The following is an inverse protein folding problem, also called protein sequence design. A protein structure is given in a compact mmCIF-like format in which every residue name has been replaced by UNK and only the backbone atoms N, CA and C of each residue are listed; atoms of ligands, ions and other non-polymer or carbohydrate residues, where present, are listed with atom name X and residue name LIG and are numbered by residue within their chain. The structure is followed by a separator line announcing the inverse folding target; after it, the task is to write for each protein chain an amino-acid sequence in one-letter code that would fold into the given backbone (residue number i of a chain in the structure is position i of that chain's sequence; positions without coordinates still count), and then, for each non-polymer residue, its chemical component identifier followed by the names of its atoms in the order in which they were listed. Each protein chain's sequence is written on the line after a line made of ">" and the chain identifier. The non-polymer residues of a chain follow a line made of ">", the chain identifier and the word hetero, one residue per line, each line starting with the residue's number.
data_IF_589289795363
#
_entry.id   IF_589289795363
#
_cell.length_a   1.000
_cell.length_b   1.000
_cell.length_c   1.000
_cell.angle_alpha   90.00
_cell.angle_beta   90.00
_cell.angle_gamma   90.00
#
_symmetry.space_group_name_H-M   'P 1'
#
loop_
_entity.id
_entity.type
_entity.pdbx_description
1 polymer ?
#
# COMPACT_ATOMS: atom_id res chain seq x y z
N UNK A 1 36.41 -12.89 4.42
CA UNK A 1 35.11 -12.51 3.52
C UNK A 1 34.18 -12.91 4.05
N UNK A 2 32.73 -12.46 4.34
CA UNK A 2 31.77 -13.30 5.18
C UNK A 2 31.21 -14.29 3.86
N UNK A 3 31.05 -15.49 5.18
CA UNK A 3 30.42 -17.01 4.58
C UNK A 3 29.32 -17.17 4.18
N UNK A 4 29.43 -16.80 2.11
CA UNK A 4 28.60 -17.30 1.83
C UNK A 4 27.27 -18.89 2.15
N UNK A 5 25.88 -18.25 2.67
CA UNK A 5 25.01 -19.36 2.87
C UNK A 5 24.08 -19.80 1.80
N UNK A 6 24.45 -21.11 1.60
CA UNK A 6 23.32 -21.67 0.72
C UNK A 6 21.85 -21.45 1.11
N UNK A 7 20.79 -21.68 0.21
CA UNK A 7 19.57 -20.93 0.33
C UNK A 7 19.09 -22.72 0.94
N UNK A 8 18.55 -22.60 2.07
CA UNK A 8 17.44 -24.15 2.17
C UNK A 8 16.34 -24.49 1.01
N UNK A 9 15.78 -23.42 1.00
CA UNK A 9 14.31 -23.54 0.40
C UNK A 9 14.72 -23.55 -1.69
N UNK A 10 16.12 -22.77 -2.09
CA UNK A 10 16.08 -22.84 -3.73
C UNK A 10 17.55 -23.26 -4.04
N UNK A 11 17.82 -24.36 -3.52
CA UNK A 11 19.09 -24.84 -3.50
C UNK A 11 19.24 -26.39 -4.24
N UNK A 12 18.70 -26.24 -6.03
CA UNK A 12 19.07 -27.61 -6.60
C UNK A 12 19.92 -28.53 -6.85
N UNK A 13 20.39 -29.47 -6.82
CA UNK A 13 21.71 -30.22 -7.15
C UNK A 13 21.65 -30.33 -8.60
N UNK A 14 21.06 -30.25 -9.60
CA UNK A 14 21.50 -29.88 -10.66
C UNK A 14 21.04 -28.55 -11.39
N UNK A 15 20.50 -27.92 -10.66
CA UNK A 15 20.63 -26.22 -10.69
C UNK A 15 21.86 -25.70 -11.73
N UNK A 16 21.51 -25.45 -12.97
CA UNK A 16 22.14 -24.62 -14.10
C UNK A 16 22.60 -22.95 -13.89
N UNK A 17 22.36 -22.19 -12.82
CA UNK A 17 23.13 -20.90 -12.18
C UNK A 17 22.76 -20.88 -10.95
N UNK A 18 23.65 -20.03 -10.68
CA UNK A 18 24.14 -19.82 -9.16
C UNK A 18 23.91 -18.15 -8.85
N UNK A 19 22.63 -17.63 -7.97
CA UNK A 19 22.44 -16.61 -8.01
C UNK A 19 22.83 -16.05 -6.72
N UNK A 20 24.23 -15.57 -6.45
CA UNK A 20 24.08 -14.40 -5.14
C UNK A 20 24.12 -13.47 -4.60
N UNK A 21 23.40 -13.25 -3.93
CA UNK A 21 22.56 -12.25 -3.26
C UNK A 21 22.80 -11.83 -1.91
N UNK A 22 23.72 -10.85 -1.53
CA UNK A 22 24.50 -10.29 -0.18
C UNK A 22 25.26 -11.47 -0.02
N UNK A 23 24.59 -11.90 1.50
CA UNK A 23 25.21 -13.15 1.91
C UNK A 23 24.36 -14.78 1.75
N UNK A 24 23.64 -15.10 0.60
CA UNK A 24 22.85 -16.05 0.46
C UNK A 24 23.63 -16.52 -0.83
N UNK A 25 23.44 -17.96 -1.01
CA UNK A 25 22.99 -18.61 -2.82
C UNK A 25 21.75 -19.25 -2.91
N UNK A 26 21.18 -19.02 -4.16
CA UNK A 26 20.57 -19.33 -4.72
C UNK A 26 20.71 -20.29 -5.96
N UNK A 27 21.08 -21.90 -5.97
CA UNK A 27 21.36 -22.52 -7.13
C UNK A 27 19.94 -23.02 -7.88
N UNK A 28 19.73 -22.29 -9.16
CA UNK A 28 18.44 -22.31 -9.54
C UNK A 28 18.63 -22.91 -11.10
N UNK A 29 17.32 -22.90 -12.35
CA UNK A 29 17.53 -23.22 -13.34
C UNK A 29 17.72 -21.99 -14.22
N UNK A 30 18.61 -21.64 -15.39
CA UNK A 30 18.75 -20.37 -15.94
C UNK A 30 17.50 -20.22 -16.70
N UNK A 31 17.09 -21.54 -17.16
CA UNK A 31 16.30 -21.30 -18.78
C UNK A 31 14.56 -20.75 -17.68
N UNK A 32 14.37 -21.44 -17.17
CA UNK A 32 12.81 -20.85 -15.99
C UNK A 32 13.56 -19.43 -15.77
N UNK A 33 14.68 -18.72 -15.27
CA UNK A 33 14.49 -17.43 -15.08
C UNK A 33 14.61 -16.07 -16.12
N UNK A 34 14.76 -16.97 -17.69
CA UNK A 34 14.94 -16.46 -18.67
C UNK A 34 13.66 -16.41 -19.56
N UNK A 35 13.02 -17.54 -19.43
CA UNK A 35 11.61 -17.43 -20.05
C UNK A 35 10.18 -16.69 -18.90
N UNK A 36 10.68 -16.18 -17.84
CA UNK A 36 9.99 -15.15 -17.14
C UNK A 36 10.49 -13.50 -17.17
N UNK A 37 11.88 -13.08 -17.69
CA UNK A 37 12.33 -12.38 -17.67
C UNK A 37 13.71 -11.94 -18.41
N UNK A 38 13.45 -11.23 -19.86
CA UNK A 38 14.03 -10.37 -21.09
C UNK A 38 15.39 -10.25 -20.51
N UNK A 39 15.60 -9.16 -18.95
CA UNK A 39 16.94 -8.84 -18.02
C UNK A 39 17.95 -10.40 -17.72
N UNK A 40 17.38 -11.36 -17.16
CA UNK A 40 17.90 -12.54 -17.25
C UNK A 40 18.69 -13.16 -18.57
N UNK A 41 17.21 -13.06 -19.43
CA UNK A 41 17.88 -13.76 -20.90
C UNK A 41 19.35 -13.00 -21.18
N UNK A 42 18.83 -12.09 -21.22
CA UNK A 42 19.83 -10.70 -22.08
C UNK A 42 21.31 -11.08 -21.11
N UNK A 43 21.31 -10.56 -19.82
CA UNK A 43 21.97 -11.02 -18.78
C UNK A 43 23.45 -12.61 -18.70
N UNK A 44 22.44 -13.28 -18.85
CA UNK A 44 23.01 -14.48 -19.09
C UNK A 44 23.69 -14.78 -20.89
N UNK A 45 23.48 -13.95 -21.69
CA UNK A 45 24.44 -13.98 -22.82
C UNK A 45 25.55 -13.27 -23.06
N UNK A 46 25.99 -12.91 -21.95
CA UNK A 46 27.43 -11.82 -21.58
C UNK A 46 28.42 -12.78 -20.94
N UNK A 47 29.82 -13.02 -21.25
CA UNK A 47 30.67 -13.49 -20.78
C UNK A 47 30.60 -13.36 -19.84
N UNK A 48 30.88 -13.82 -18.47
CA UNK A 48 30.99 -13.82 -16.98
C UNK A 48 32.32 -13.19 -16.69
N UNK A 49 32.90 -11.71 -16.30
CA UNK A 49 34.07 -11.59 -15.61
C UNK A 49 35.16 -13.17 -14.86
N UNK A 50 36.01 -13.45 -14.85
CA UNK A 50 36.67 -14.69 -14.75
C UNK A 50 37.75 -14.29 -13.30
N UNK A 51 37.29 -13.68 -12.41
CA UNK A 51 37.80 -12.93 -11.03
C UNK A 51 36.67 -13.42 -9.49
N UNK A 52 35.57 -14.24 -10.29
CA UNK A 52 35.29 -15.13 -9.06
C UNK A 52 35.68 -16.56 -8.86
N UNK A 53 35.92 -17.21 -9.67
CA UNK A 53 36.01 -18.24 -9.59
C UNK A 53 36.51 -18.90 -8.61
N UNK A 54 35.91 -19.61 -7.11
CA UNK A 54 36.24 -20.42 -6.68
C UNK A 54 36.07 -22.04 -6.99
N UNK A 55 36.91 -23.02 -6.53
CA UNK A 55 37.47 -24.19 -7.33
C UNK A 55 35.68 -25.05 -7.70
N UNK A 56 34.59 -24.66 -7.30
CA UNK A 56 33.01 -24.63 -7.30
C UNK A 56 32.74 -24.43 -8.50
N UNK A 57 33.43 -23.12 -9.19
CA UNK A 57 32.83 -22.53 -10.21
C UNK A 57 32.72 -22.51 -11.62
N UNK A 58 33.30 -23.97 -11.75
CA UNK A 58 33.99 -24.66 -13.30
C UNK A 58 32.47 -24.76 -13.32
N UNK A 59 31.83 -25.62 -12.69
CA UNK A 59 30.72 -26.36 -13.42
C UNK A 59 29.50 -25.85 -13.69
N UNK A 60 29.45 -24.43 -13.02
CA UNK A 60 27.61 -23.71 -13.19
C UNK A 60 27.73 -22.47 -13.09
N UNK A 61 27.57 -21.32 -13.59
CA UNK A 61 27.72 -20.26 -14.06
C UNK A 61 26.82 -19.20 -11.96
N UNK A 62 27.98 -18.52 -11.72
CA UNK A 62 27.42 -17.96 -10.56
C UNK A 62 27.32 -16.63 -10.79
N UNK A 63 25.72 -15.40 -10.89
CA UNK A 63 25.34 -14.04 -10.83
C UNK A 63 25.44 -13.69 -9.57
N UNK A 64 26.71 -12.67 -9.00
CA UNK A 64 26.32 -11.78 -8.01
C UNK A 64 25.04 -10.46 -8.54
N UNK A 65 23.82 -10.47 -7.63
CA UNK A 65 22.65 -9.80 -7.73
C UNK A 65 22.83 -8.92 -6.75
N UNK A 66 22.55 -7.45 -6.48
CA UNK A 66 22.48 -6.25 -5.42
C UNK A 66 21.07 -6.63 -4.52
N UNK A 67 20.18 -7.84 -4.47
CA UNK A 67 18.95 -7.35 -4.28
C UNK A 67 18.90 -8.31 -3.09
N UNK A 68 18.02 -8.25 -2.30
CA UNK A 68 17.68 -8.68 -0.87
C UNK A 68 17.23 -10.31 -1.03
N UNK A 69 17.85 -11.44 -0.40
CA UNK A 69 17.68 -12.64 -0.15
C UNK A 69 16.52 -12.97 -0.15
N UNK A 70 15.29 -11.98 0.41
CA UNK A 70 14.03 -12.03 1.08
C UNK A 70 13.09 -12.04 0.01
N UNK A 71 13.55 -10.87 -0.78
CA UNK A 71 12.75 -10.44 -2.26
C UNK A 71 12.73 -11.38 -2.82
N UNK A 72 13.89 -12.07 -3.51
CA UNK A 72 14.53 -12.79 -3.76
C UNK A 72 13.86 -13.66 -3.73
N UNK A 73 13.52 -14.21 -2.83
CA UNK A 73 12.54 -15.77 -2.45
C UNK A 73 11.54 -15.81 -2.83
N UNK A 74 10.63 -14.34 -1.96
CA UNK A 74 9.66 -14.35 -2.94
C UNK A 74 9.36 -14.66 -4.19
N UNK A 75 9.95 -13.83 -5.39
CA UNK A 75 9.89 -14.27 -6.56
C UNK A 75 10.24 -15.70 -7.28
N UNK A 76 11.41 -15.64 -6.57
CA UNK A 76 11.53 -17.65 -7.26
C UNK A 76 10.78 -18.57 -6.29
N UNK A 77 10.07 -18.39 -5.28
CA UNK A 77 8.30 -19.16 -5.16
C UNK A 77 7.45 -19.31 -6.35
N UNK A 78 7.62 -17.96 -6.90
CA UNK A 78 6.65 -17.62 -8.25
C UNK A 78 6.96 -18.36 -9.02
N UNK A 79 8.52 -18.54 -9.61
CA UNK A 79 8.64 -18.79 -10.85
C UNK A 79 9.13 -20.69 -10.61
N UNK A 80 9.10 -20.89 -9.83
CA UNK A 80 9.79 -22.38 -9.24
C UNK A 80 8.65 -23.09 -8.61
N UNK A 81 7.39 -22.98 -8.73
CA UNK A 81 6.18 -23.89 -7.68
C UNK A 81 6.32 -25.00 -7.60
N UNK A 82 6.31 -25.15 -5.98
CA UNK A 82 6.65 -26.37 -5.28
C UNK A 82 5.75 -27.64 -5.71
N UNK A 83 6.19 -28.45 -5.10
CA UNK A 83 5.07 -29.68 -5.58
C UNK A 83 3.98 -29.31 -4.62
N UNK A 84 3.20 -29.65 -5.10
CA UNK A 84 1.76 -29.27 -4.41
C UNK A 84 0.99 -27.59 -4.60
N UNK A 85 1.92 -27.33 -5.39
CA UNK A 85 0.89 -25.77 -5.65
C UNK A 85 -0.19 -25.74 -6.23
N UNK A 86 -0.91 -24.78 -6.06
CA UNK A 86 -2.39 -25.06 -6.90
C UNK A 86 -2.05 -24.70 -8.07
N UNK A 87 -2.26 -25.11 -9.54
CA UNK A 87 -2.45 -24.92 -10.83
C UNK A 87 -3.32 -23.63 -11.18
N UNK A 88 -3.68 -23.20 -11.10
CA UNK A 88 -4.93 -22.42 -10.78
C UNK A 88 -4.53 -20.93 -10.27
N UNK A 89 -4.26 -20.03 -11.40
CA UNK A 89 -3.78 -18.59 -11.17
C UNK A 89 -5.38 -18.26 -9.85
N UNK A 90 -4.54 -18.36 -8.93
CA UNK A 90 -5.46 -17.72 -7.30
C UNK A 90 -4.50 -15.79 -7.93
N UNK A 91 -5.75 -15.34 -8.24
CA UNK A 91 -5.72 -14.02 -7.90
C UNK A 91 -5.68 -13.69 -6.32
N UNK A 92 -4.24 -13.07 -5.99
CA UNK A 92 -3.69 -12.51 -4.84
C UNK A 92 -4.97 -11.92 -3.81
N UNK A 93 -5.14 -13.30 -2.39
CA UNK A 93 -6.39 -12.66 -2.00
C UNK A 93 -5.64 -11.93 -0.94
N UNK A 94 -4.62 -11.97 -0.22
CA UNK A 94 -4.16 -11.31 0.89
C UNK A 94 -3.08 -11.67 1.18
N UNK A 95 -1.80 -10.88 0.50
CA UNK A 95 -1.06 -11.20 0.44
C UNK A 95 0.21 -10.16 1.26
N UNK A 96 0.95 -10.72 1.59
CA UNK A 96 1.32 -9.59 3.01
C UNK A 96 2.76 -8.63 2.10
N UNK A 97 2.90 -7.76 3.02
CA UNK A 97 3.42 -6.59 2.38
C UNK A 97 4.55 -6.88 1.29
N UNK A 98 5.68 -7.78 2.25
CA UNK A 98 6.95 -8.52 1.66
C UNK A 98 6.62 -9.15 0.18
N UNK A 99 6.19 -9.61 0.38
CA UNK A 99 5.30 -10.66 -1.61
C UNK A 99 5.17 -9.36 -2.58
N UNK A 100 3.54 -8.48 -1.83
CA UNK A 100 3.38 -7.52 -2.71
C UNK A 100 4.68 -6.22 -3.34
N UNK A 101 5.63 -6.21 -2.73
CA UNK A 101 7.32 -5.17 -2.40
C UNK A 101 8.32 -6.15 -3.42
N UNK A 102 8.12 -7.29 -2.64
CA UNK A 102 9.34 -8.46 -3.42
C UNK A 102 8.79 -8.28 -5.27
N UNK A 103 7.06 -8.53 -5.35
CA UNK A 103 6.88 -8.72 -6.83
C UNK A 103 6.81 -7.59 -7.44
N UNK A 104 6.74 -6.07 -6.82
CA UNK A 104 6.76 -4.87 -7.48
C UNK A 104 7.97 -4.26 -7.94
N UNK A 105 8.93 -4.49 -6.90
CA UNK A 105 10.48 -4.20 -7.10
C UNK A 105 11.27 -4.91 -7.88
N UNK A 106 11.26 -6.14 -7.83
CA UNK A 106 11.77 -7.20 -8.20
C UNK A 106 11.34 -7.62 -10.01
N UNK A 107 9.76 -7.46 -10.16
CA UNK A 107 9.21 -7.40 -11.69
C UNK A 107 9.46 -6.15 -12.39
N UNK A 108 9.45 -5.39 -11.92
CA UNK A 108 9.90 -4.31 -12.53
C UNK A 108 11.68 -4.04 -12.77
N UNK A 109 12.40 -4.67 -11.68
CA UNK A 109 13.59 -4.23 -11.79
C UNK A 109 13.99 -5.64 -13.53
N UNK A 110 13.75 -6.55 -13.19
CA UNK A 110 14.18 -7.88 -13.86
C UNK A 110 13.14 -7.89 -15.01
N UNK A 111 11.76 -7.28 -15.02
CA UNK A 111 11.03 -7.58 -16.43
C UNK A 111 10.35 -8.59 -16.17
N UNK A 112 9.78 -8.83 -15.04
CA UNK A 112 8.70 -10.15 -14.68
C UNK A 112 7.34 -9.16 -14.92
N UNK A 113 6.67 -9.43 -16.27
CA UNK A 113 5.78 -8.61 -16.01
C UNK A 113 4.97 -9.34 -15.22
N UNK A 114 4.66 -10.59 -15.49
CA UNK A 114 3.19 -11.13 -14.75
C UNK A 114 3.19 -10.67 -13.42
N UNK A 115 4.55 -10.74 -12.61
CA UNK A 115 4.05 -10.65 -11.08
C UNK A 115 4.09 -9.00 -10.99
N UNK A 116 4.45 -8.30 -11.71
CA UNK A 116 4.02 -6.68 -11.49
C UNK A 116 3.01 -6.37 -11.96
N UNK A 117 2.13 -7.07 -12.73
CA UNK A 117 1.02 -6.93 -13.48
C UNK A 117 0.13 -7.66 -11.87
N UNK A 118 0.54 -8.74 -11.61
CA UNK A 118 -0.35 -8.94 -10.43
C UNK A 118 -0.17 -8.30 -9.42
N UNK A 119 0.71 -7.44 -8.69
CA UNK A 119 1.09 -6.56 -7.84
C UNK A 119 -0.20 -5.14 -7.99
N UNK A 120 0.19 -4.71 -9.16
CA UNK A 120 -0.10 -3.81 -9.53
C UNK A 120 -1.92 -3.66 -9.67
N UNK A 121 -2.48 -4.84 -10.12
CA UNK A 121 -4.03 -5.23 -10.53
C UNK A 121 -4.59 -5.19 -8.82
N UNK A 122 -3.78 -5.71 -7.91
CA UNK A 122 -4.23 -6.00 -6.42
C UNK A 122 -4.01 -4.75 -5.86
N UNK A 123 -3.04 -3.68 -5.92
CA UNK A 123 -2.86 -2.61 -5.59
C UNK A 123 -3.45 -1.35 -5.99
N UNK A 124 -4.25 -1.81 -6.85
CA UNK A 124 -5.66 -0.54 -7.64
C UNK A 124 -6.99 -1.24 -7.38
N UNK A 125 -6.82 -2.57 -6.74
CA UNK A 125 -8.06 -2.90 -6.31
C UNK A 125 -8.30 -2.20 -4.33
N UNK A 126 -7.14 -2.57 -4.15
CA UNK A 126 -6.79 -1.74 -2.53
C UNK A 126 -7.15 -0.15 -2.38
N UNK A 127 -5.54 0.24 -3.05
CA UNK A 127 -5.73 1.79 -3.37
C UNK A 127 -6.32 2.41 -4.83
N UNK A 128 -7.55 1.93 -4.63
CA UNK A 128 -8.79 2.76 -6.08
C UNK A 128 -8.32 3.86 -5.77
N UNK A 129 -9.00 4.19 -6.91
CA UNK A 129 -9.32 5.79 -7.28
C UNK A 129 -11.04 5.94 -7.28
N UNK A 130 -11.82 5.05 -6.94
CA UNK A 130 -12.83 4.81 -7.11
C UNK A 130 -13.54 4.78 -5.91
N UNK A 131 -14.46 6.00 -5.21
CA UNK A 131 -15.28 6.67 -4.32
C UNK A 131 -15.63 4.95 -3.58
N UNK A 132 -16.45 4.58 -4.57
CA UNK A 132 -17.32 3.40 -4.15
C UNK A 132 -16.34 1.85 -3.64
N UNK A 133 -15.56 1.80 -4.43
CA UNK A 133 -14.78 0.93 -3.63
C UNK A 133 -14.10 0.73 -2.69
N UNK A 134 -13.39 2.37 -2.75
CA UNK A 134 -13.13 2.43 -1.66
C UNK A 134 -13.56 2.43 -0.16
N UNK A 135 -15.13 2.89 -0.18
CA UNK A 135 -16.08 2.82 0.81
C UNK A 135 -16.13 1.31 1.31
N UNK A 136 -16.54 0.00 0.22
CA UNK A 136 -16.73 -1.25 0.30
C UNK A 136 -15.66 -1.64 1.26
N UNK A 137 -14.38 -1.08 1.63
CA UNK A 137 -13.15 -1.69 2.18
C UNK A 137 -13.82 -1.57 3.96
N UNK A 138 -13.44 -2.32 4.18
CA UNK A 138 -13.80 -2.39 6.06
C UNK A 138 -12.56 -1.50 6.66
N UNK A 139 -11.39 -2.21 6.38
CA UNK A 139 -10.08 -1.75 6.50
C UNK A 139 -8.87 -1.61 5.73
N UNK A 140 -7.72 -0.79 6.60
CA UNK A 140 -6.28 -1.05 5.51
C UNK A 140 -6.13 -2.30 5.21
N UNK A 141 -5.70 -2.46 3.86
CA UNK A 141 -5.07 -3.30 3.50
C UNK A 141 -3.27 -4.19 4.73
N UNK A 142 -2.97 -5.26 4.98
CA UNK A 142 -2.02 -5.51 5.64
C UNK A 142 -2.54 -5.63 7.04
N UNK A 143 -3.00 -6.42 7.47
CA UNK A 143 -3.76 -6.16 9.09
C UNK A 143 -4.19 -5.06 9.30
N UNK A 144 -4.74 -3.67 9.14
CA UNK A 144 -5.08 -2.35 8.95
C UNK A 144 -3.84 -1.40 9.39
N UNK A 145 -2.32 -1.94 8.88
CA UNK A 145 -1.33 -1.59 9.10
C UNK A 145 -1.09 -0.25 8.09
N UNK A 146 -1.67 1.07 8.61
CA UNK A 146 -1.72 2.36 7.53
C UNK A 146 0.19 2.74 7.44
N UNK A 147 1.50 2.22 8.24
CA UNK A 147 2.41 2.75 7.38
C UNK A 147 2.88 1.92 6.66
N UNK A 148 2.43 1.08 6.02
CA UNK A 148 3.20 -0.08 4.67
C UNK A 148 2.14 1.33 3.60
N UNK A 149 1.49 1.97 3.15
CA UNK A 149 1.28 2.78 2.34
C UNK A 149 2.23 3.71 2.14
N UNK A 150 3.52 3.65 2.76
CA UNK A 150 5.08 4.48 2.22
C UNK A 150 5.20 3.63 1.52
N UNK A 151 5.55 2.12 1.45
CA UNK A 151 6.04 1.47 0.72
C UNK A 151 4.93 1.77 -0.65
N UNK A 152 4.02 1.80 -0.39
CA UNK A 152 2.66 2.05 -1.92
C UNK A 152 3.03 2.98 -2.28
N UNK A 153 3.35 4.20 -1.87
CA UNK A 153 3.78 5.63 -2.58
C UNK A 153 4.74 5.18 -3.26
N UNK A 154 6.04 4.63 -3.18
CA UNK A 154 7.16 4.55 -3.16
C UNK A 154 7.08 3.61 -4.53
N UNK A 155 5.93 2.45 -4.46
CA UNK A 155 5.68 1.89 -5.65
C UNK A 155 5.45 2.65 -7.17
N UNK A 156 4.10 3.04 -6.58
CA UNK A 156 3.29 4.12 -7.33
C UNK A 156 4.48 5.33 -7.95
N UNK A 157 5.53 5.56 -7.21
CA UNK A 157 6.69 6.29 -7.93
C UNK A 157 7.49 5.39 -8.78
N UNK A 158 7.77 4.48 -8.33
CA UNK A 158 8.82 3.34 -9.02
C UNK A 158 7.91 2.79 -10.73
N UNK A 159 7.01 2.70 -10.26
CA UNK A 159 6.09 1.74 -11.50
C UNK A 159 5.35 2.82 -12.82
N UNK A 160 5.51 4.58 -11.81
CA UNK A 160 4.78 5.37 -12.58
C UNK A 160 2.70 4.97 -12.56
N UNK A 161 3.23 4.24 -11.73
CA UNK A 161 1.02 4.14 -11.46
C UNK A 161 0.47 5.08 -10.40
N UNK A 162 0.16 6.44 -11.27
CA UNK A 162 -0.22 7.31 -10.77
C UNK A 162 -1.96 7.29 -10.01
N UNK A 163 -2.68 6.20 -10.28
CA UNK A 163 -3.96 6.08 -10.13
C UNK A 163 -4.17 5.25 -8.58
N UNK A 164 -2.94 5.05 -8.27
CA UNK A 164 -2.97 4.43 -6.67
C UNK A 164 -2.30 5.20 -6.17
N UNK A 165 -1.62 6.61 -6.43
CA UNK A 165 -0.85 7.39 -5.30
C UNK A 165 -1.73 8.39 -4.52
N UNK A 166 -3.21 8.80 -4.90
CA UNK A 166 -3.43 9.94 -4.20
C UNK A 166 -4.32 9.12 -2.75
N UNK A 167 -4.19 7.63 -3.28
CA UNK A 167 -4.71 6.89 -1.50
C UNK A 167 -3.83 6.47 -1.41
N UNK A 168 -3.00 6.22 -1.61
CA UNK A 168 -1.66 5.80 -0.75
C UNK A 168 -1.19 7.18 -0.14
N UNK A 169 -0.44 8.25 -0.41
CA UNK A 169 -0.73 9.38 -0.15
C UNK A 169 -1.24 9.92 1.10
N UNK A 170 -2.78 10.05 0.83
CA UNK A 170 -4.02 9.88 1.85
C UNK A 170 -3.90 9.22 3.30
N UNK A 171 -3.69 7.85 3.09
CA UNK A 171 -3.26 6.80 4.03
C UNK A 171 -2.01 7.11 4.32
N UNK A 172 -0.79 7.38 3.78
CA UNK A 172 0.27 8.14 4.53
C UNK A 172 0.05 8.85 5.40
N UNK A 173 -0.42 10.49 5.04
CA UNK A 173 -1.24 11.50 5.73
C UNK A 173 -1.52 11.18 7.30
N UNK A 174 -2.22 10.01 7.23
CA UNK A 174 -2.61 9.55 8.45
C UNK A 174 -1.73 8.43 9.65
N UNK A 175 -0.44 8.27 8.91
CA UNK A 175 0.51 7.62 9.80
C UNK A 175 1.10 9.13 11.03
N UNK A 176 1.38 8.06 12.45
CA UNK A 176 2.10 9.11 13.09
C UNK A 176 3.47 9.79 12.57
N UNK A 177 3.65 10.58 13.38
CA UNK A 177 5.19 11.51 13.29
C UNK A 177 6.26 10.70 13.03
N UNK A 178 6.60 9.57 13.85
CA UNK A 178 7.80 8.61 13.87
C UNK A 178 7.44 7.85 12.88
N UNK A 179 6.39 6.88 12.25
CA UNK A 179 6.34 6.01 11.41
C UNK A 179 6.48 7.07 9.45
N UNK A 180 5.76 8.31 9.86
CA UNK A 180 6.15 9.17 8.74
C UNK A 180 7.29 9.66 7.99
N UNK A 181 7.86 9.60 9.01
CA UNK A 181 9.41 10.30 9.23
C UNK A 181 10.76 9.15 9.00
N UNK A 182 10.65 8.72 10.00
CA UNK A 182 10.89 7.12 9.85
C UNK A 182 11.03 5.69 9.19
N UNK A 183 9.28 5.83 8.70
CA UNK A 183 9.41 4.81 7.85
C UNK A 183 9.17 3.64 8.46
N UNK A 184 9.08 2.64 8.02
CA UNK A 184 9.30 0.90 8.45
C UNK A 184 10.30 0.12 8.14
N UNK A 185 10.66 -0.85 8.99
CA UNK A 185 11.67 -2.22 8.89
C UNK A 185 11.36 -2.53 7.99
N UNK A 186 12.02 -3.45 6.58
CA UNK A 186 11.83 -4.13 5.93
C UNK A 186 12.54 -5.70 6.33
N UNK A 187 11.69 -6.69 5.96
CA UNK A 187 12.29 -8.04 6.43
C UNK A 187 13.54 -8.06 6.05
N UNK A 188 14.31 -7.93 5.31
CA UNK A 188 15.88 -7.79 4.38
C UNK A 188 16.36 -6.74 5.85
N UNK A 189 15.77 -5.88 6.40
CA UNK A 189 16.52 -5.03 7.66
C UNK A 189 16.72 -3.68 7.01
N UNK A 190 16.57 -3.15 5.88
CA UNK A 190 16.31 -1.61 5.24
C UNK A 190 15.29 -1.05 5.47
N UNK A 191 15.61 0.42 5.42
CA UNK A 191 14.39 1.55 5.92
C UNK A 191 13.46 1.13 4.80
N UNK A 192 12.38 1.28 4.77
CA UNK A 192 11.41 1.66 3.69
C UNK A 192 10.52 3.54 4.25
N UNK A 193 11.30 4.15 3.12
CA UNK A 193 10.73 5.71 3.66
C UNK A 193 9.90 6.68 2.70
N UNK A 194 9.63 7.29 3.02
CA UNK A 194 8.81 7.91 1.55
C UNK A 194 10.21 9.14 1.09
N UNK A 195 10.57 10.08 -0.04
CA UNK A 195 11.30 10.67 -0.68
C UNK A 195 11.14 11.54 0.11
N UNK A 196 12.03 12.58 -0.06
CA UNK A 196 11.95 13.70 0.69
C UNK A 196 10.62 14.73 0.21
N UNK A 197 10.85 14.35 -1.04
CA UNK A 197 9.31 15.57 -2.03
C UNK A 197 8.26 14.61 -1.46
N UNK A 198 7.98 13.68 -1.27
CA UNK A 198 6.66 12.58 -1.00
C UNK A 198 6.32 12.93 0.64
N UNK A 199 7.46 13.51 1.30
CA UNK A 199 7.31 13.61 2.75
C UNK A 199 7.29 14.96 3.24
N UNK A 200 7.28 15.98 2.00
CA UNK A 200 6.84 17.23 2.32
C UNK A 200 5.31 17.64 2.09
N UNK A 201 5.04 16.48 0.80
CA UNK A 201 3.65 16.79 -0.08
C UNK A 201 2.83 15.92 1.52
N UNK A 202 3.33 14.89 1.97
CA UNK A 202 2.44 13.78 3.42
C UNK A 202 2.48 15.14 4.58
N UNK A 203 3.15 16.01 5.16
CA UNK A 203 3.36 16.56 5.98
C UNK A 203 2.31 18.31 5.62
N UNK A 204 2.32 18.66 4.53
CA UNK A 204 1.62 19.67 4.03
C UNK A 204 0.30 18.99 3.78
N UNK A 205 -0.10 17.92 3.09
CA UNK A 205 -1.25 17.23 2.60
C UNK A 205 -1.76 16.70 4.42
N UNK A 206 -1.61 16.69 5.88
CA UNK A 206 -2.39 16.65 6.80
C UNK A 206 -2.46 17.73 7.03
N UNK A 207 -2.02 18.93 7.03
CA UNK A 207 -3.15 20.10 7.44
C UNK A 207 -3.92 19.95 6.57
N UNK A 208 -4.33 20.06 5.04
CA UNK A 208 -5.06 20.19 4.21
C UNK A 208 -6.16 19.06 4.02
N UNK A 209 -5.86 17.93 4.38
CA UNK A 209 -7.04 16.85 5.19
C UNK A 209 -7.38 16.93 5.53
N UNK A 210 -7.13 17.42 7.30
CA UNK A 210 -7.71 18.02 8.29
C UNK A 210 -9.01 18.99 8.24
N UNK A 211 -7.68 20.00 7.53
CA UNK A 211 -9.21 21.04 7.62
C UNK A 211 -10.18 21.02 6.44
N UNK A 212 -9.44 20.16 4.97
CA UNK A 212 -11.35 19.19 4.43
C UNK A 212 -11.90 18.76 5.14
N UNK A 213 -11.56 17.75 5.91
CA UNK A 213 -12.16 17.15 6.47
C UNK A 213 -13.09 17.77 7.31
N UNK A 214 -12.90 18.52 7.68
CA UNK A 214 -13.61 20.02 9.15
C UNK A 214 -14.52 20.37 7.99
N UNK A 215 -14.33 20.84 6.90
CA UNK A 215 -14.91 21.73 5.90
C UNK A 215 -16.58 20.91 5.24
N UNK A 216 -16.01 19.23 5.23
CA UNK A 216 -16.80 18.34 4.64
C UNK A 216 -17.68 18.34 5.69
N UNK A 217 -17.31 17.49 6.64
CA UNK A 217 -18.38 17.55 8.23
C UNK A 217 -19.09 18.53 8.59
N UNK A 218 -18.72 19.81 8.65
CA UNK A 218 -19.30 21.32 8.82
C UNK A 218 -20.32 21.74 7.76
N UNK A 219 -20.26 21.46 6.52
CA UNK A 219 -20.89 21.91 5.14
C UNK A 219 -21.87 20.67 5.28
N UNK A 220 -22.15 19.36 5.87
CA UNK A 220 -23.10 18.66 5.78
C UNK A 220 -23.96 19.05 6.99
N UNK A 221 -24.07 19.87 7.49
CA UNK A 221 -25.03 20.93 8.49
C UNK A 221 -25.19 22.05 7.72
N UNK A 222 -24.97 22.56 7.08
CA UNK A 222 -25.08 23.81 6.50
C UNK A 222 -25.14 23.85 5.02
N UNK A 223 -26.48 24.50 4.25
CA UNK A 223 -27.43 25.44 5.04
C UNK A 223 -28.63 24.16 6.10
N UNK A 224 -28.75 24.76 7.03
CA UNK A 224 -30.25 24.03 7.70
C UNK A 224 -31.25 23.73 7.03
N UNK A 225 -31.57 22.69 6.71
CA UNK A 225 -32.31 22.75 5.50
C UNK A 225 -33.85 22.44 6.29
N UNK A 226 -35.00 23.12 5.40
CA UNK A 226 -36.43 22.85 5.97
C UNK A 226 -37.05 20.91 6.56
N UNK A 227 -36.20 20.06 5.91
CA UNK A 227 -36.28 18.87 6.14
C UNK A 227 -35.90 18.78 7.12
N UNK A 228 -35.56 19.22 8.60
CA UNK A 228 -35.10 18.94 9.34
C UNK A 228 -35.96 18.87 10.15
N UNK A 229 -36.70 18.08 10.76
CA UNK A 229 -38.07 17.79 11.85
C UNK A 229 -37.03 19.17 13.17
N UNK A 230 -38.19 19.69 13.61
CA UNK A 230 -37.69 20.91 14.30
C UNK A 230 -37.49 20.34 15.82
N UNK A 231 -38.00 19.42 16.53
CA UNK A 231 -37.44 18.54 17.72
C UNK A 231 -36.04 17.77 17.35
N UNK A 232 -35.03 17.89 16.17
CA UNK A 232 -33.79 17.15 15.84
C UNK A 232 -33.16 18.32 16.08
N UNK A 233 -34.00 19.74 16.49
CA UNK A 233 -32.55 20.62 16.18
C UNK A 233 -31.60 20.56 17.56
N UNK A 234 -32.20 20.62 18.39
CA UNK A 234 -31.44 20.51 19.41
C UNK A 234 -30.07 19.42 19.41
N UNK A 235 -30.61 18.05 19.02
CA UNK A 235 -29.63 17.03 18.65
C UNK A 235 -28.85 17.28 17.45
N UNK A 236 -29.03 18.27 16.91
CA UNK A 236 -27.99 18.93 16.03
C UNK A 236 -27.32 19.83 16.16
N UNK A 237 -27.79 20.59 16.84
CA UNK A 237 -26.98 21.57 17.85
C UNK A 237 -25.89 21.05 18.91
N UNK A 238 -26.30 19.84 19.27
CA UNK A 238 -25.32 19.12 19.91
C UNK A 238 -23.98 18.14 19.43
N UNK A 239 -24.56 17.63 18.45
CA UNK A 239 -23.28 17.82 17.14
C UNK A 239 -22.39 18.26 16.83
N UNK A 240 -23.05 19.30 16.69
CA UNK A 240 -21.82 20.57 16.11
C UNK A 240 -20.80 21.08 17.34
N UNK A 241 -21.71 20.89 18.77
CA UNK A 241 -21.56 21.57 19.86
C UNK A 241 -20.01 20.56 20.11
N UNK A 242 -20.30 18.80 20.05
CA UNK A 242 -19.19 18.19 20.15
C UNK A 242 -18.04 17.95 19.32
N UNK A 243 -18.17 18.14 18.10
CA UNK A 243 -16.99 18.51 17.08
C UNK A 243 -16.26 20.05 17.27
N UNK A 244 -16.86 21.28 18.22
CA UNK A 244 -16.24 21.72 18.39
C UNK A 244 -15.56 22.09 19.75
N UNK A 245 -15.64 20.77 21.13
CA UNK A 245 -15.45 20.76 22.27
C UNK A 245 -14.39 19.75 21.94
N UNK A 246 -14.50 18.93 21.17
CA UNK A 246 -13.32 17.82 20.42
C UNK A 246 -13.32 17.68 19.25
N UNK A 247 -12.31 18.42 18.86
CA UNK A 247 -11.67 18.38 17.38
C UNK A 247 -11.26 16.69 16.94
N UNK A 248 -11.14 16.39 17.88
CA UNK A 248 -10.31 15.01 17.48
C UNK A 248 -11.57 13.66 16.97
N UNK A 249 -12.51 14.30 17.35
CA UNK A 249 -14.07 13.40 16.19
C UNK A 249 -13.84 13.63 14.47
N UNK A 250 -13.33 14.77 14.54
CA UNK A 250 -13.37 15.42 12.95
C UNK A 250 -11.75 15.03 12.35
N UNK A 251 -10.62 15.48 13.14
CA UNK A 251 -9.47 15.23 12.98
C UNK A 251 -8.48 13.80 12.83
N UNK A 252 -8.83 12.98 14.06
CA UNK A 252 -8.39 12.00 14.24
C UNK A 252 -9.07 11.12 13.56
N UNK A 253 -10.02 11.07 12.46
CA UNK A 253 -10.62 10.15 11.49
C UNK A 253 -10.42 10.50 9.95
N UNK A 254 -9.64 9.11 9.46
CA UNK A 254 -9.76 9.26 8.11
C UNK A 254 -11.79 10.03 7.17
N UNK A 255 -11.03 11.11 6.38
CA UNK A 255 -12.48 11.92 5.59
C UNK A 255 -12.90 11.13 5.07
N UNK A 256 -12.61 9.77 4.58
CA UNK A 256 -13.52 8.76 3.40
C UNK A 256 -13.86 7.85 4.45
N UNK A 257 -14.07 7.29 6.21
CA UNK A 257 -14.62 6.82 6.44
C UNK A 257 -16.11 7.17 6.97
N UNK A 258 -16.91 6.09 7.23
CA UNK A 258 -18.18 5.34 7.22
C UNK A 258 -19.30 6.87 8.08
N UNK A 259 -19.80 7.12 6.69
CA UNK A 259 -21.07 8.52 8.20
C UNK A 259 -20.67 8.64 9.74
N UNK A 260 -21.12 7.07 10.02
CA UNK A 260 -21.18 6.96 11.05
C UNK A 260 -20.10 6.89 12.32
N UNK A 261 -18.73 6.90 11.51
CA UNK A 261 -17.62 7.47 12.28
C UNK A 261 -17.67 8.89 12.77
N UNK A 262 -18.45 9.81 12.04
CA UNK A 262 -18.76 11.06 12.36
C UNK A 262 -20.18 11.28 13.71
N UNK A 263 -20.91 10.18 13.44
CA UNK A 263 -22.16 10.65 14.30
C UNK A 263 -22.64 9.00 15.34
N UNK A 264 -21.71 8.92 16.02
CA UNK A 264 -21.61 7.68 16.87
C UNK A 264 -22.74 8.17 18.17
N UNK A 265 -23.37 6.41 18.26
CA UNK A 265 -24.50 6.97 19.30
C UNK A 265 -24.30 7.81 20.84
N UNK A 266 -23.27 7.19 20.95
CA UNK A 266 -22.51 7.58 22.55
C UNK A 266 -22.85 9.51 22.12
N UNK A 267 -22.73 9.82 20.87
CA UNK A 267 -22.96 11.35 21.09
C UNK A 267 -24.46 11.78 21.02
N UNK A 268 -25.15 10.75 21.17
CA UNK A 268 -26.54 11.19 21.36
C UNK A 268 -27.21 10.99 22.76
N UNK A 269 -26.57 10.37 23.39
CA UNK A 269 -27.03 9.88 25.08
C UNK A 269 -28.37 10.50 25.57
N UNK A 270 -27.89 12.04 25.63
CA UNK A 270 -29.04 13.05 25.80
C UNK A 270 -29.91 13.67 24.62
N UNK A 271 -29.99 13.84 23.76
CA UNK A 271 -30.59 13.86 22.94
C UNK A 271 -31.22 13.11 21.59
N UNK A 272 -32.36 13.13 21.36
CA UNK A 272 -32.41 12.16 20.19
C UNK A 272 -32.81 12.57 19.07
N UNK A 273 -32.10 12.04 17.61
CA UNK A 273 -32.44 12.96 15.93
C UNK A 273 -33.11 11.71 15.94
N UNK A 274 -34.15 11.61 15.49
CA UNK A 274 -34.82 11.21 14.37
C UNK A 274 -34.17 10.24 13.20
N UNK A 275 -34.81 9.09 13.08
CA UNK A 275 -33.96 8.16 11.89
C UNK A 275 -33.63 8.93 10.46
N UNK A 276 -35.18 9.95 10.29
CA UNK A 276 -35.19 10.21 8.97
C UNK A 276 -34.36 11.95 8.78
N UNK A 277 -33.95 12.18 9.29
CA UNK A 277 -32.61 13.26 9.89
C UNK A 277 -31.62 12.96 9.95
N UNK A 278 -31.00 11.75 10.79
CA UNK A 278 -30.00 11.05 10.72
C UNK A 278 -29.85 10.52 9.39
N UNK A 279 -30.85 9.42 8.75
CA UNK A 279 -30.72 9.08 7.41
C UNK A 279 -30.52 10.33 6.34
N UNK A 280 -30.69 11.57 6.42
CA UNK A 280 -30.79 12.63 5.61
C UNK A 280 -29.36 13.34 5.50
N UNK A 281 -28.49 13.35 7.03
CA UNK A 281 -27.54 13.85 7.45
C UNK A 281 -26.10 12.82 7.06
N UNK A 282 -26.55 11.53 7.31
CA UNK A 282 -25.64 10.63 6.41
C UNK A 282 -25.32 11.03 4.83
N UNK A 283 -26.09 11.31 4.36
CA UNK A 283 -26.04 11.49 2.89
C UNK A 283 -25.57 12.42 2.57
N UNK A 284 -26.08 13.62 3.56
CA UNK A 284 -24.91 14.86 3.28
C UNK A 284 -23.43 14.51 2.92
N UNK A 285 -23.26 14.11 4.36
CA UNK A 285 -21.98 13.64 4.94
C UNK A 285 -20.85 13.01 3.64
N UNK A 286 -21.84 11.93 3.02
CA UNK A 286 -21.46 10.85 1.90
C UNK A 286 -21.37 12.39 0.40
N UNK A 287 -21.95 12.89 0.01
CA UNK A 287 -22.21 14.22 -0.91
C UNK A 287 -20.73 14.40 -0.91
N UNK A 288 -20.57 15.23 0.23
CA UNK A 288 -19.06 16.15 0.75
C UNK A 288 -18.17 15.12 0.80
N UNK A 289 -18.30 14.12 0.75
CA UNK A 289 -17.02 13.31 0.76
C UNK A 289 -16.26 13.00 -0.60
N UNK A 290 -17.49 13.03 -1.51
CA UNK A 290 -17.48 12.63 -3.05
C UNK A 290 -16.85 13.67 -3.60
N UNK A 291 -17.44 15.07 -3.34
CA UNK A 291 -17.13 16.51 -3.57
C UNK A 291 -15.36 16.76 -3.01
N UNK A 292 -15.11 15.54 -1.97
CA UNK A 292 -13.77 16.33 -1.50
C UNK A 292 -12.98 14.63 -2.27
N UNK A 293 -13.22 13.68 -2.14
CA UNK A 293 -12.58 12.58 -2.84
C UNK A 293 -12.09 13.05 -4.94
N UNK A 294 -13.32 14.03 -5.39
CA UNK A 294 -12.55 14.15 -6.35
C UNK A 294 -11.61 15.42 -6.61
N UNK A 295 -11.40 15.95 -5.56
CA UNK A 295 -10.41 16.91 -5.42
C UNK A 295 -9.41 16.58 -4.71
N UNK A 296 -9.01 15.18 -4.10
CA UNK A 296 -8.23 14.50 -3.50
C UNK A 296 -6.38 14.62 -3.70
N UNK A 297 -6.30 14.88 -5.20
CA UNK A 297 -5.02 15.09 -5.61
C UNK A 297 -4.68 16.10 -5.43
N UNK A 298 -5.52 17.66 -5.45
CA UNK A 298 -5.11 18.94 -5.34
C UNK A 298 -4.48 19.06 -3.80
N UNK A 299 -5.77 18.75 -3.26
CA UNK A 299 -5.77 18.55 -2.02
C UNK A 299 -4.11 18.24 -1.20
N UNK A 300 -3.24 17.16 -2.14
CA UNK A 300 -2.39 16.44 -1.45
C UNK A 300 -1.18 17.12 -2.19
N UNK A 301 -1.53 17.95 -3.20
CA UNK A 301 -0.34 18.85 -4.06
C UNK A 301 0.12 17.60 -5.41
N UNK A 302 -0.75 17.32 -5.87
CA UNK A 302 -0.40 15.58 -6.69
C UNK A 302 -1.30 15.96 -8.10
#
# INVERSE_FOLDING_TARGET
>A
EPQLRRDEEFWFEDGSIVLAARDVEFRVYKRVLADHSIVFADMFTFPQPASQATAVSESCPNVCLDDSPEDLRHVLRALFPRKGATFIPLELQEPTFDLISAYARLGHKYQIDDLLDQSLAWLKKQFTSNFDGWCEQPTFPFDNQSHYAIGIVNFARLTQCHSILPTAMMVSCYNGGEPLVRGFRRQDGTQERLSEDDLILCIEGKNALTQATATCVLSAFTPWDDRLHPSCTRGMHHLLHLYRTDPELVAGVHPFSPPDCYLHSAFLEDVSICSQCLTHLRRRLRTEQVKLWNRLPDVLGL
#
